data_IF_470783778398
#
_entry.id   IF_470783778398
#
_cell.length_a   1.000
_cell.length_b   1.000
_cell.length_c   1.000
_cell.angle_alpha   90.00
_cell.angle_beta   90.00
_cell.angle_gamma   90.00
#
_symmetry.space_group_name_H-M   'P 1'
#
loop_
_entity.id
_entity.type
_entity.pdbx_description
1 polymer ?
#
# COMPACT_ATOMS: atom_id res chain seq x y z
N UNK A 1 -33.76 -20.23 -20.93
CA UNK A 1 -32.45 -19.71 -19.19
C UNK A 1 -31.57 -18.79 -19.93
N UNK A 2 -30.92 -17.60 -19.78
CA UNK A 2 -30.45 -16.92 -20.39
C UNK A 2 -30.16 -15.91 -19.01
N UNK A 3 -31.44 -15.75 -18.15
CA UNK A 3 -30.50 -14.65 -16.99
C UNK A 3 -29.68 -15.59 -16.28
N UNK A 4 -29.36 -16.35 -15.52
CA UNK A 4 -28.08 -17.46 -14.98
C UNK A 4 -27.21 -16.98 -15.62
N UNK A 5 -27.04 -17.11 -16.80
CA UNK A 5 -25.90 -16.15 -17.90
C UNK A 5 -24.91 -15.41 -17.75
N UNK A 6 -26.15 -14.57 -17.54
CA UNK A 6 -25.78 -12.94 -17.48
C UNK A 6 -25.46 -12.69 -15.83
N UNK A 7 -26.09 -13.24 -14.71
CA UNK A 7 -25.48 -13.31 -13.36
C UNK A 7 -23.89 -13.83 -13.74
N UNK A 8 -23.63 -14.59 -14.21
CA UNK A 8 -22.30 -15.69 -14.30
C UNK A 8 -21.45 -14.76 -14.80
N UNK A 9 -21.88 -13.96 -16.21
CA UNK A 9 -20.68 -13.41 -16.61
C UNK A 9 -20.71 -11.61 -16.12
N UNK A 10 -21.55 -11.25 -15.56
CA UNK A 10 -21.24 -10.21 -14.47
C UNK A 10 -20.38 -10.01 -12.98
N UNK A 11 -20.45 -12.15 -12.60
CA UNK A 11 -19.73 -12.25 -11.37
C UNK A 11 -18.09 -12.57 -12.14
N UNK A 12 -18.11 -13.03 -13.40
CA UNK A 12 -16.73 -13.06 -13.89
C UNK A 12 -15.82 -11.55 -14.40
N UNK A 13 -16.56 -10.98 -14.95
CA UNK A 13 -15.93 -9.46 -14.98
C UNK A 13 -15.85 -8.42 -13.95
N UNK A 14 -16.26 -9.19 -12.69
CA UNK A 14 -16.06 -8.17 -11.28
C UNK A 14 -14.67 -9.37 -10.79
N UNK A 15 -14.67 -10.73 -10.97
CA UNK A 15 -13.41 -10.95 -10.59
C UNK A 15 -12.02 -11.18 -11.52
N UNK A 16 -12.12 -10.26 -12.72
CA UNK A 16 -11.08 -9.91 -13.65
C UNK A 16 -10.36 -9.08 -13.36
N UNK A 17 -10.37 -7.99 -12.39
CA UNK A 17 -10.32 -6.82 -12.01
C UNK A 17 -9.07 -7.34 -10.57
N UNK A 18 -9.14 -8.10 -10.51
CA UNK A 18 -8.63 -8.05 -8.97
C UNK A 18 -6.62 -8.81 -9.11
N UNK A 19 -6.28 -8.86 -10.22
CA UNK A 19 -4.82 -9.30 -10.04
C UNK A 19 -4.26 -8.42 -11.55
N UNK A 20 -3.43 -7.43 -10.58
CA UNK A 20 -2.98 -6.52 -11.20
C UNK A 20 -1.66 -6.93 -10.90
N UNK A 21 -0.59 -6.83 -11.62
CA UNK A 21 0.97 -7.42 -11.40
C UNK A 21 1.77 -6.72 -10.38
N UNK A 22 2.52 -7.02 -9.51
CA UNK A 22 3.10 -6.98 -8.96
C UNK A 22 4.11 -5.26 -9.56
N UNK A 23 3.41 -4.05 -8.84
CA UNK A 23 4.41 -2.86 -9.38
C UNK A 23 5.72 -2.56 -8.93
N UNK A 24 7.05 -2.04 -9.56
CA UNK A 24 8.14 -1.92 -8.80
C UNK A 24 7.63 -0.12 -8.61
N UNK A 25 7.81 0.39 -7.51
CA UNK A 25 7.54 1.96 -7.27
C UNK A 25 9.28 2.31 -7.18
N UNK A 26 9.65 3.34 -7.55
CA UNK A 26 10.98 3.87 -7.40
C UNK A 26 10.97 4.92 -6.57
N UNK A 27 11.84 4.98 -5.90
CA UNK A 27 12.00 6.37 -5.06
C UNK A 27 13.16 7.27 -4.91
N UNK A 28 14.02 7.87 -5.59
CA UNK A 28 13.09 8.77 -5.51
C UNK A 28 12.22 9.73 -7.14
N UNK A 29 12.44 8.61 -7.61
CA UNK A 29 12.48 8.41 -9.49
C UNK A 29 10.18 9.13 -9.17
N UNK A 30 9.39 7.55 -8.90
CA UNK A 30 8.03 7.82 -9.14
C UNK A 30 7.26 8.71 -7.58
N UNK A 31 8.25 8.25 -6.61
CA UNK A 31 7.71 9.30 -5.63
C UNK A 31 8.94 9.51 -4.60
N UNK A 32 8.99 10.88 -4.20
CA UNK A 32 10.16 11.58 -3.83
C UNK A 32 10.13 11.53 -2.35
N UNK A 33 9.40 10.78 -1.29
CA UNK A 33 9.08 10.83 -0.07
C UNK A 33 8.66 8.83 0.23
N UNK A 34 9.84 8.07 0.72
CA UNK A 34 8.89 6.53 1.01
C UNK A 34 7.93 6.64 1.47
N UNK A 35 7.19 7.24 2.59
CA UNK A 35 6.01 6.85 2.80
C UNK A 35 4.91 6.91 1.85
N UNK A 36 5.12 8.76 0.97
CA UNK A 36 4.17 8.06 -0.20
C UNK A 36 4.47 7.08 -1.17
N UNK A 37 5.76 6.56 -1.62
CA UNK A 37 5.43 5.13 -2.13
C UNK A 37 4.72 4.37 -1.37
N UNK A 38 5.59 3.72 -0.06
CA UNK A 38 4.77 3.41 0.68
C UNK A 38 3.03 3.09 1.02
N UNK A 39 2.52 4.08 0.98
CA UNK A 39 0.97 4.24 0.84
C UNK A 39 0.19 4.10 -0.18
N UNK A 40 1.10 4.85 -1.55
CA UNK A 40 0.42 4.04 -2.95
C UNK A 40 0.57 2.34 -3.37
N UNK A 41 1.62 1.84 -2.41
CA UNK A 41 1.83 0.43 -2.89
C UNK A 41 0.64 -0.37 -2.40
N UNK A 42 0.49 -1.46 -3.47
CA UNK A 42 -0.73 -2.94 -3.26
C UNK A 42 0.28 -3.59 -2.54
N UNK A 43 -0.54 -4.98 -2.10
CA UNK A 43 -0.19 -5.94 -1.78
C UNK A 43 0.47 -6.76 -2.69
N UNK A 44 1.66 -7.03 -2.66
CA UNK A 44 3.07 -7.49 -3.14
C UNK A 44 3.77 -6.78 -4.29
N UNK A 45 3.92 -5.41 -4.12
CA UNK A 45 4.56 -4.33 -5.08
C UNK A 45 5.73 -3.92 -4.28
N UNK A 46 6.75 -3.82 -5.07
CA UNK A 46 8.31 -3.71 -4.57
C UNK A 46 8.55 -1.99 -4.39
N UNK A 47 9.21 -1.42 -3.01
CA UNK A 47 9.46 -0.49 -3.36
C UNK A 47 11.11 -0.47 -3.60
N UNK A 48 11.51 0.13 -4.36
CA UNK A 48 13.00 0.08 -4.63
C UNK A 48 13.86 1.83 -4.45
N UNK A 49 14.14 1.55 -3.04
CA UNK A 49 14.73 3.10 -2.73
C UNK A 49 16.10 3.13 -3.14
N UNK A 50 16.30 4.49 -4.13
CA UNK A 50 17.63 4.36 -4.25
C UNK A 50 18.44 5.00 -2.87
N UNK A 51 19.73 4.92 -3.02
CA UNK A 51 20.71 5.50 -2.44
C UNK A 51 20.64 6.79 -2.06
N UNK A 52 20.51 7.42 -0.80
CA UNK A 52 20.00 8.99 -0.14
C UNK A 52 20.00 8.79 0.93
N UNK A 53 19.79 10.35 1.78
CA UNK A 53 19.34 10.77 2.90
C UNK A 53 18.11 11.21 2.69
N UNK A 54 16.84 10.19 3.88
CA UNK A 54 15.75 10.46 3.44
C UNK A 54 15.34 10.74 4.91
N UNK A 55 14.58 12.25 5.06
CA UNK A 55 14.48 12.97 6.65
C UNK A 55 13.10 13.09 6.80
N UNK A 56 12.16 12.25 6.00
CA UNK A 56 11.11 12.45 6.36
C UNK A 56 10.36 11.33 7.51
N UNK A 57 10.36 11.32 8.50
CA UNK A 57 9.94 10.49 10.35
C UNK A 57 8.63 11.19 10.68
N UNK A 58 7.66 11.31 9.92
CA UNK A 58 5.97 11.70 9.74
C UNK A 58 5.63 10.67 11.13
N UNK A 59 5.97 9.25 11.20
CA UNK A 59 5.46 8.27 11.81
C UNK A 59 5.59 9.30 13.33
N UNK A 60 4.04 9.10 14.13
CA UNK A 60 5.01 9.60 16.00
C UNK A 60 5.13 8.25 15.98
N UNK A 61 6.54 8.05 16.90
CA UNK A 61 6.87 6.62 17.50
C UNK A 61 6.31 6.42 18.62
N UNK A 62 5.22 7.00 19.09
CA UNK A 62 4.01 6.55 20.17
C UNK A 62 3.26 5.39 19.22
N UNK A 63 3.80 3.91 19.94
CA UNK A 63 2.71 2.87 20.14
C UNK A 63 1.73 3.39 20.86
N UNK A 64 0.33 3.08 20.91
CA UNK A 64 -1.02 3.58 21.44
C UNK A 64 -0.49 3.56 23.03
N UNK A 65 -0.81 4.96 23.36
CA UNK A 65 -0.07 5.85 24.77
C UNK A 65 -0.13 4.75 25.75
N UNK A 66 1.03 4.04 26.08
CA UNK A 66 1.22 3.28 26.95
C UNK A 66 1.52 3.96 28.50
N UNK A 67 0.81 4.54 29.05
CA UNK A 67 1.26 5.50 30.38
C UNK A 67 2.72 5.18 30.92
N UNK A 68 3.53 6.48 30.78
CA UNK A 68 4.35 5.75 31.18
C UNK A 68 4.23 6.52 32.78
N UNK A 69 5.08 5.32 33.61
CA UNK A 69 4.53 5.04 35.10
C UNK A 69 5.47 6.63 35.42
N UNK A 70 4.23 7.34 36.37
CA UNK A 70 5.19 8.28 36.86
C UNK A 70 6.00 8.07 38.19
N UNK A 71 7.31 8.41 37.26
CA UNK A 71 9.00 8.68 38.59
C UNK A 71 8.01 9.84 39.58
N UNK A 72 8.30 9.22 40.49
CA UNK A 72 8.28 9.43 42.36
C UNK A 72 8.26 10.41 42.34
#
# INVERSE_FOLDING_TARGET
MPRFLRILAGLALLAAAAAAPAAVIHVPGDFAQIHAAVQAAAAGDVVEVAAGTYYDCTHPTEGPARPRPASS
#
